data_IF_316564430690
#
_entry.id   IF_316564430690
#
_cell.length_a   1.000
_cell.length_b   1.000
_cell.length_c   1.000
_cell.angle_alpha   90.00
_cell.angle_beta   90.00
_cell.angle_gamma   90.00
#
_symmetry.space_group_name_H-M   'P 1'
#
loop_
_entity.id
_entity.type
_entity.pdbx_description
1 polymer ?
#
# COMPACT_ATOMS: atom_id res chain seq x y z
N UNK A 1 -29.96 24.49 23.08
CA UNK A 1 -29.38 25.16 21.90
C UNK A 1 -27.68 24.16 21.61
N UNK A 2 -26.97 24.01 21.08
CA UNK A 2 -25.85 23.94 20.12
C UNK A 2 -24.86 24.68 20.68
N UNK A 3 -23.90 23.39 20.94
CA UNK A 3 -22.33 23.54 20.09
C UNK A 3 -21.91 23.15 20.73
N UNK A 4 -21.73 21.71 20.93
CA UNK A 4 -20.30 20.69 21.55
C UNK A 4 -19.54 20.32 20.22
N UNK A 5 -18.41 21.35 19.61
CA UNK A 5 -17.31 21.16 18.96
C UNK A 5 -17.42 19.73 17.69
N UNK A 6 -17.25 20.65 17.07
CA UNK A 6 -16.75 20.25 15.44
C UNK A 6 -15.49 19.07 15.23
N UNK A 7 -14.66 18.47 16.22
CA UNK A 7 -13.96 18.34 16.41
C UNK A 7 -13.81 16.28 16.09
N UNK A 8 -14.55 15.98 15.13
CA UNK A 8 -14.00 14.42 14.60
C UNK A 8 -14.51 14.62 12.72
N UNK A 9 -14.01 15.15 12.41
CA UNK A 9 -13.18 15.21 10.69
C UNK A 9 -12.40 14.72 10.41
N UNK A 10 -11.38 14.62 10.97
CA UNK A 10 -10.15 14.52 10.71
C UNK A 10 -8.97 13.38 10.36
N UNK A 11 -10.12 12.10 11.15
CA UNK A 11 -9.80 10.79 10.71
C UNK A 11 -9.78 9.70 9.43
N UNK A 12 -10.42 10.49 8.62
CA UNK A 12 -11.12 9.87 7.59
C UNK A 12 -10.04 9.48 6.05
N UNK A 13 -8.68 10.07 6.48
CA UNK A 13 -7.65 9.58 5.23
C UNK A 13 -6.83 8.28 5.42
N UNK A 14 -7.05 7.82 6.53
CA UNK A 14 -6.22 6.81 7.30
C UNK A 14 -7.10 5.49 7.39
N UNK A 15 -8.05 5.40 6.32
CA UNK A 15 -9.02 4.56 6.16
C UNK A 15 -8.81 3.44 5.05
N UNK A 16 -7.61 4.16 4.44
CA UNK A 16 -7.74 2.97 2.59
C UNK A 16 -6.01 2.04 2.99
N UNK A 17 -6.56 2.11 4.42
CA UNK A 17 -4.55 1.44 4.63
C UNK A 17 -4.95 0.29 5.30
N UNK A 18 -4.56 -1.26 4.98
CA UNK A 18 -4.83 -2.41 5.72
C UNK A 18 -3.59 -2.70 6.63
N UNK A 19 -3.71 -3.09 7.96
CA UNK A 19 -2.30 -3.66 8.90
C UNK A 19 -0.94 -3.69 8.38
N UNK A 20 -0.28 -3.53 8.60
CA UNK A 20 1.63 -3.60 8.51
C UNK A 20 1.50 -5.37 8.32
N UNK A 21 1.98 -5.24 7.15
CA UNK A 21 2.73 -6.71 6.87
C UNK A 21 4.20 -6.71 7.29
N UNK A 22 4.43 -7.96 7.46
CA UNK A 22 5.79 -8.63 7.91
C UNK A 22 6.82 -8.45 6.77
N UNK A 23 8.26 -7.89 6.75
CA UNK A 23 8.54 -7.55 5.70
C UNK A 23 9.07 -8.94 4.77
N UNK A 24 9.13 -9.79 5.17
CA UNK A 24 8.66 -11.38 4.45
C UNK A 24 7.77 -11.18 3.00
N UNK A 25 6.34 -10.59 3.65
CA UNK A 25 5.48 -10.45 2.91
C UNK A 25 5.54 -9.80 1.86
N UNK A 26 6.04 -8.07 1.62
CA UNK A 26 6.45 -7.38 1.47
C UNK A 26 7.23 -7.41 0.48
N UNK A 27 8.55 -8.44 0.85
CA UNK A 27 9.50 -9.24 -0.38
C UNK A 27 9.07 -10.05 -1.19
N UNK A 28 8.23 -10.98 -0.90
CA UNK A 28 7.25 -12.11 -1.51
C UNK A 28 7.76 -11.93 -2.74
N UNK A 29 7.99 -13.20 -3.83
CA UNK A 29 8.08 -13.05 -5.22
C UNK A 29 6.30 -12.43 -5.52
N UNK A 30 5.89 -12.09 -6.75
CA UNK A 30 4.86 -11.65 -7.33
C UNK A 30 3.90 -12.22 -8.24
N UNK A 31 3.16 -13.36 -8.46
CA UNK A 31 3.14 -13.56 -9.76
C UNK A 31 2.43 -12.38 -10.17
N UNK A 32 2.65 -12.76 -12.09
CA UNK A 32 2.44 -11.73 -12.74
C UNK A 32 1.11 -12.35 -13.17
N UNK A 33 -0.30 -11.79 -13.35
CA UNK A 33 -1.30 -11.70 -14.09
C UNK A 33 -0.93 -12.03 -15.84
N UNK A 34 -1.61 -12.52 -16.00
CA UNK A 34 -2.22 -12.70 -17.62
C UNK A 34 -3.72 -12.72 -17.86
N UNK A 35 -3.87 -10.86 -17.84
CA UNK A 35 -5.26 -10.60 -17.54
C UNK A 35 -6.13 -11.17 -19.34
N UNK A 36 -7.56 -11.89 -18.68
CA UNK A 36 -8.60 -11.79 -19.58
C UNK A 36 -9.43 -10.55 -20.40
N UNK A 37 -9.55 -10.71 -21.48
CA UNK A 37 -10.20 -9.86 -22.27
C UNK A 37 -11.48 -9.23 -21.70
N UNK A 38 -12.27 -9.64 -20.38
CA UNK A 38 -13.44 -8.90 -19.52
C UNK A 38 -12.97 -8.47 -18.35
N UNK A 39 -11.57 -8.91 -18.10
CA UNK A 39 -10.79 -8.20 -16.58
C UNK A 39 -9.97 -6.29 -16.92
N UNK A 40 -11.23 -5.53 -16.29
CA UNK A 40 -10.56 -4.75 -16.23
C UNK A 40 -8.83 -4.05 -15.57
N UNK A 41 -7.97 -3.35 -16.24
CA UNK A 41 -7.01 -3.36 -16.02
C UNK A 41 -7.01 -2.07 -15.14
N UNK A 42 -5.87 -1.93 -14.00
CA UNK A 42 -6.06 -0.57 -13.35
C UNK A 42 -4.32 -0.58 -12.98
N UNK A 43 -4.10 0.70 -12.16
CA UNK A 43 -2.92 1.34 -11.95
C UNK A 43 -2.93 0.32 -10.17
N UNK A 44 -1.57 -0.32 -9.95
CA UNK A 44 -1.72 -0.65 -8.24
C UNK A 44 -0.35 -0.26 -8.07
N UNK A 45 0.21 -0.33 -6.87
CA UNK A 45 1.20 -0.09 -5.96
C UNK A 45 1.97 -1.28 -5.49
N UNK A 46 3.02 -1.85 -5.47
CA UNK A 46 3.80 -2.82 -5.05
C UNK A 46 5.15 -2.84 -4.08
N UNK A 47 5.52 -3.18 -3.01
CA UNK A 47 6.76 -2.96 -2.83
C UNK A 47 7.93 -3.83 -3.67
N UNK A 48 8.91 -3.29 -4.12
CA UNK A 48 9.82 -4.30 -4.71
C UNK A 48 11.04 -4.85 -4.26
N UNK A 49 11.38 -5.95 -3.83
CA UNK A 49 12.01 -6.15 -2.93
C UNK A 49 13.79 -5.93 -4.26
N UNK A 50 13.09 -5.47 -5.70
CA UNK A 50 14.94 -5.25 -6.36
C UNK A 50 15.12 -4.00 -6.09
N UNK A 51 14.22 -3.12 -6.24
CA UNK A 51 14.79 -1.41 -6.32
C UNK A 51 14.20 -0.84 -4.57
N UNK A 52 13.66 -1.72 -3.97
CA UNK A 52 13.60 -2.05 -2.32
C UNK A 52 12.94 -0.79 -2.03
N UNK A 53 11.62 -0.84 -2.98
CA UNK A 53 10.83 0.28 -3.13
C UNK A 53 9.40 0.05 -3.05
N UNK A 54 8.58 0.79 -3.22
CA UNK A 54 7.15 0.61 -3.63
C UNK A 54 6.42 1.45 -5.18
N UNK A 55 6.72 0.47 -5.95
CA UNK A 55 6.49 0.95 -7.76
C UNK A 55 5.20 0.79 -7.74
N UNK A 56 4.80 1.60 -8.74
CA UNK A 56 3.84 1.48 -9.78
C UNK A 56 3.84 0.50 -10.66
N UNK A 57 2.64 -0.30 -10.74
CA UNK A 57 2.27 -1.54 -12.05
C UNK A 57 0.96 -0.97 -12.95
N UNK A 58 0.41 -1.71 -14.15
CA UNK A 58 -0.59 -1.81 -14.65
C UNK A 58 -0.78 -2.67 -14.98
N UNK A 59 -2.00 -3.34 -14.76
CA UNK A 59 -2.40 -4.67 -14.84
C UNK A 59 -3.65 -4.97 -13.88
N UNK A 60 -4.24 -6.62 -13.77
CA UNK A 60 -5.05 -7.05 -12.89
C UNK A 60 -4.34 -7.34 -11.92
N UNK A 61 -3.24 -8.06 -11.78
CA UNK A 61 -2.81 -8.17 -10.33
C UNK A 61 -3.28 -8.17 -9.18
N UNK A 62 -3.44 -9.08 -8.59
CA UNK A 62 -3.94 -8.99 -7.23
C UNK A 62 -3.10 -10.08 -6.11
N UNK A 63 -3.39 -9.90 -4.57
CA UNK A 63 -2.45 -10.38 -3.56
C UNK A 63 -2.24 -9.24 -2.85
N UNK A 64 -1.22 -10.01 -1.61
CA UNK A 64 -1.25 -9.25 -0.68
C UNK A 64 -0.39 -7.83 -0.60
N UNK A 65 1.10 -8.17 -1.14
CA UNK A 65 1.56 -7.30 -1.56
C UNK A 65 1.28 -6.06 -2.43
N UNK A 66 0.06 -5.74 -2.74
CA UNK A 66 -0.85 -5.20 -4.27
C UNK A 66 -1.62 -4.39 -3.33
N UNK A 67 -1.60 -2.98 -3.60
CA UNK A 67 -2.02 -1.80 -3.14
C UNK A 67 -2.64 -0.99 -4.21
N UNK A 68 -3.62 -0.08 -3.86
CA UNK A 68 -4.36 0.76 -4.57
C UNK A 68 -4.04 1.99 -4.34
N UNK A 69 -3.16 2.57 -3.20
CA UNK A 69 -2.66 3.42 -3.12
C UNK A 69 -1.09 3.47 -2.98
N UNK A 70 -0.05 4.25 -3.32
CA UNK A 70 1.07 4.38 -3.21
C UNK A 70 1.65 4.81 -1.58
N UNK A 71 0.79 5.90 -1.14
CA UNK A 71 0.82 5.60 0.77
C UNK A 71 0.65 4.69 1.40
N UNK A 72 -0.35 3.54 1.48
CA UNK A 72 -0.99 2.79 1.87
C UNK A 72 0.20 1.39 1.27
N UNK A 73 0.65 1.29 0.09
CA UNK A 73 2.18 0.86 0.03
C UNK A 73 3.30 0.80 0.86
N UNK A 74 3.37 2.47 1.30
CA UNK A 74 4.89 2.77 2.09
C UNK A 74 4.53 2.69 3.41
N UNK A 75 2.79 2.81 3.48
CA UNK A 75 2.71 2.48 5.46
C UNK A 75 2.27 1.33 5.66
N UNK A 76 2.21 0.10 4.74
CA UNK A 76 1.38 -1.17 4.96
C UNK A 76 3.12 -1.63 4.74
N UNK A 77 4.13 -1.28 3.84
CA UNK A 77 5.07 -2.26 3.64
C UNK A 77 6.32 -1.11 4.40
N UNK A 78 6.23 -0.80 5.67
CA UNK A 78 7.61 0.31 5.83
C UNK A 78 8.88 -0.50 5.91
N UNK A 79 9.20 -0.37 5.04
CA UNK A 79 10.63 -1.25 4.58
C UNK A 79 11.08 -0.46 3.54
N UNK A 80 12.46 -0.52 3.67
CA UNK A 80 13.26 0.18 2.04
C UNK A 80 13.52 1.75 2.17
N UNK A 81 13.52 2.52 1.15
CA UNK A 81 14.14 3.25 1.02
C UNK A 81 12.90 4.46 1.08
N UNK A 82 11.94 4.20 1.46
CA UNK A 82 10.73 5.27 1.51
C UNK A 82 10.83 5.99 3.20
N UNK A 83 11.59 5.53 3.97
CA UNK A 83 10.97 6.10 5.39
C UNK A 83 12.42 7.09 5.42
N UNK A 84 11.46 8.64 6.01
CA UNK A 84 12.60 9.68 6.73
C UNK A 84 12.74 8.71 7.84
N UNK A 85 14.21 9.10 8.18
CA UNK A 85 15.13 8.26 8.99
C UNK A 85 14.81 8.43 10.75
N UNK A 86 14.36 7.23 11.23
CA UNK A 86 13.54 7.07 12.33
C UNK A 86 12.40 6.39 12.23
N UNK A 87 11.83 5.44 11.27
CA UNK A 87 10.46 4.54 11.48
C UNK A 87 10.96 3.04 11.40
N UNK A 88 12.25 2.72 11.48
CA UNK A 88 12.87 1.37 10.96
C UNK A 88 12.37 0.52 12.89
N UNK A 89 10.92 -0.44 12.55
CA UNK A 89 10.12 -0.98 13.52
C UNK A 89 11.22 -1.83 13.77
N UNK A 90 11.88 -2.38 14.87
CA UNK A 90 12.50 -3.47 15.38
C UNK A 90 11.76 -4.86 15.12
#
# INVERSE_FOLDING_TARGET
>A
MKSTVAALCFLTVVACCTAMLLEEQCRAPRPFASCGSNVSLRIFYYFSNYTNQCERSFGCDMGMNTFEDKLCCATECPYGNHHPPGKQGS
#
